data_IF_154227038928
#
_entry.id   IF_154227038928
#
_cell.length_a   1.000
_cell.length_b   1.000
_cell.length_c   1.000
_cell.angle_alpha   90.00
_cell.angle_beta   90.00
_cell.angle_gamma   90.00
#
_symmetry.space_group_name_H-M   'P 1'
#
loop_
_entity.id
_entity.type
_entity.pdbx_description
1 polymer ?
#
# COMPACT_ATOMS: atom_id res chain seq x y z
N UNK A 1 -15.64 -3.39 18.04
CA UNK A 1 -14.45 -3.10 18.46
C UNK A 1 -14.16 -4.08 20.19
N UNK A 2 -14.70 -3.75 20.86
CA UNK A 2 -15.09 -4.04 22.27
C UNK A 2 -16.08 -5.42 22.53
N UNK A 3 -16.68 -5.32 22.00
CA UNK A 3 -17.98 -6.94 21.92
C UNK A 3 -16.91 -7.58 20.97
N UNK A 4 -16.93 -7.53 19.91
CA UNK A 4 -15.63 -8.79 18.52
C UNK A 4 -14.26 -9.02 19.42
N UNK A 5 -13.97 -7.93 20.19
CA UNK A 5 -12.74 -7.97 20.80
C UNK A 5 -12.61 -9.33 21.93
N UNK A 6 -14.19 -9.33 22.41
CA UNK A 6 -13.83 -10.51 23.38
C UNK A 6 -13.59 -11.91 22.97
N UNK A 7 -14.09 -11.96 21.78
CA UNK A 7 -13.63 -13.01 21.34
C UNK A 7 -12.20 -13.79 20.43
N UNK A 8 -11.35 -12.51 20.72
CA UNK A 8 -10.05 -12.34 20.23
C UNK A 8 -8.69 -12.50 21.54
N UNK A 9 -8.87 -12.99 22.40
CA UNK A 9 -8.26 -12.45 24.29
C UNK A 9 -6.81 -12.70 23.74
N UNK A 10 -5.84 -13.29 22.63
CA UNK A 10 -4.93 -13.43 22.58
C UNK A 10 -4.44 -11.89 21.71
N UNK A 11 -4.95 -11.04 21.40
CA UNK A 11 -4.90 -9.73 20.16
C UNK A 11 -4.80 -8.67 21.46
N UNK A 12 -3.49 -7.91 21.86
CA UNK A 12 -3.81 -6.55 22.25
C UNK A 12 -4.70 -5.63 21.66
N UNK A 13 -5.38 -5.57 23.01
CA UNK A 13 -6.34 -4.02 22.71
C UNK A 13 -6.18 -2.72 23.01
N UNK A 14 -5.85 -2.31 21.93
CA UNK A 14 -5.65 -0.24 22.61
C UNK A 14 -6.80 0.55 22.04
N UNK A 15 -7.53 1.65 22.56
CA UNK A 15 -7.99 2.59 21.80
C UNK A 15 -7.72 3.90 22.01
N UNK A 16 -7.61 4.64 21.16
CA UNK A 16 -6.99 5.93 21.27
C UNK A 16 -7.77 7.13 20.20
N UNK A 17 -8.09 8.69 20.66
CA UNK A 17 -8.19 9.23 19.91
C UNK A 17 -7.41 9.55 18.80
N UNK A 18 -8.02 10.02 17.43
CA UNK A 18 -7.90 10.28 16.37
C UNK A 18 -6.76 11.24 16.25
N UNK A 19 -6.54 12.71 16.78
CA UNK A 19 -5.62 13.30 17.01
C UNK A 19 -4.16 12.86 18.15
N UNK A 20 -4.49 12.23 18.83
CA UNK A 20 -3.24 11.19 19.38
C UNK A 20 -2.58 9.96 18.63
N UNK A 21 -3.53 9.58 17.74
CA UNK A 21 -3.70 8.51 16.45
C UNK A 21 -2.32 9.11 15.45
N UNK A 22 -2.52 10.47 15.36
CA UNK A 22 -2.23 11.05 13.99
C UNK A 22 -0.54 11.50 14.70
N UNK A 23 -0.97 11.80 15.48
CA UNK A 23 0.90 12.46 16.68
C UNK A 23 1.50 11.25 16.64
N UNK A 24 1.17 10.42 17.03
CA UNK A 24 1.79 8.74 17.49
C UNK A 24 2.19 8.35 16.45
N UNK A 25 1.52 8.38 14.76
CA UNK A 25 2.06 8.00 14.04
C UNK A 25 3.31 8.58 13.34
N UNK A 26 3.84 9.87 13.65
CA UNK A 26 4.61 10.17 13.03
C UNK A 26 5.70 10.65 14.20
N UNK A 27 5.27 10.69 15.39
CA UNK A 27 6.29 10.29 16.64
C UNK A 27 7.08 9.11 16.31
N UNK A 28 5.67 7.87 16.87
CA UNK A 28 6.80 6.83 16.80
C UNK A 28 5.83 5.95 16.32
N UNK A 29 5.79 5.44 14.69
CA UNK A 29 4.83 4.98 13.66
C UNK A 29 5.26 3.53 13.92
N UNK A 30 6.50 2.83 14.68
CA UNK A 30 6.21 1.57 15.14
C UNK A 30 5.76 0.57 16.09
N UNK A 31 4.87 1.69 17.04
CA UNK A 31 4.05 1.47 17.53
C UNK A 31 2.82 0.98 17.36
N UNK A 32 2.22 1.03 16.10
CA UNK A 32 1.19 0.47 15.38
C UNK A 32 1.31 -0.84 14.45
N UNK A 33 0.53 -1.71 14.69
CA UNK A 33 0.63 -3.36 13.80
C UNK A 33 -1.11 -2.68 13.26
N UNK A 34 -2.43 -3.10 14.06
CA UNK A 34 -3.18 -2.95 13.31
C UNK A 34 -4.40 -1.80 13.58
N UNK A 35 -4.79 -0.97 12.45
CA UNK A 35 -5.71 -0.03 13.23
C UNK A 35 -7.17 -0.05 12.49
N UNK A 36 -7.90 -0.12 13.48
CA UNK A 36 -9.66 -0.25 12.98
C UNK A 36 -10.49 1.23 13.25
N UNK A 37 -10.58 1.61 11.94
CA UNK A 37 -11.33 2.63 12.15
C UNK A 37 -12.80 2.83 11.83
N UNK A 38 -13.21 4.29 11.35
CA UNK A 38 -14.08 4.29 10.70
C UNK A 38 -13.85 5.09 8.67
N UNK A 39 -14.81 5.42 8.01
CA UNK A 39 -14.08 5.56 6.89
C UNK A 39 -13.46 6.87 6.68
N UNK A 40 -13.97 8.01 7.28
CA UNK A 40 -13.03 9.13 7.22
C UNK A 40 -11.92 9.36 8.32
N UNK A 41 -11.72 8.82 9.54
CA UNK A 41 -10.45 8.79 10.11
C UNK A 41 -9.90 7.69 8.97
N UNK A 42 -10.16 6.44 8.62
CA UNK A 42 -9.56 5.55 7.95
C UNK A 42 -8.46 6.53 6.49
N UNK A 43 -9.15 7.54 5.69
CA UNK A 43 -8.83 8.49 4.64
C UNK A 43 -7.96 8.51 5.22
N UNK A 44 -7.45 9.63 6.37
CA UNK A 44 -6.77 10.48 6.83
C UNK A 44 -5.54 9.89 7.33
N UNK A 45 -5.85 8.76 8.14
CA UNK A 45 -4.46 7.40 8.83
C UNK A 45 -4.06 7.08 7.84
N UNK A 46 -4.47 6.98 6.41
CA UNK A 46 -3.86 5.64 5.35
C UNK A 46 -3.10 6.70 4.76
N UNK A 47 -3.78 7.96 4.60
CA UNK A 47 -2.81 8.91 3.81
C UNK A 47 -1.62 9.33 4.40
N UNK A 48 -1.84 9.44 5.87
CA UNK A 48 -0.53 10.19 6.43
C UNK A 48 0.70 8.39 6.51
N UNK A 49 -0.01 7.48 6.47
CA UNK A 49 0.69 6.42 6.58
C UNK A 49 1.70 5.95 5.37
N UNK A 50 1.28 6.46 4.26
CA UNK A 50 1.58 6.57 2.77
C UNK A 50 2.54 7.47 2.64
N UNK A 51 2.10 8.66 3.50
CA UNK A 51 3.16 9.87 3.53
C UNK A 51 4.75 9.43 4.47
N UNK A 52 4.77 8.90 5.85
CA UNK A 52 5.68 7.99 6.29
C UNK A 52 6.68 7.07 5.75
N UNK A 53 5.98 5.99 5.22
CA UNK A 53 6.69 5.08 4.33
C UNK A 53 7.75 5.46 3.14
N UNK A 54 7.48 6.88 2.40
CA UNK A 54 8.47 7.33 1.61
C UNK A 54 7.04 8.10 0.55
N UNK A 55 5.86 7.92 0.10
CA UNK A 55 5.64 8.68 -0.31
C UNK A 55 3.89 7.80 -1.36
N UNK A 56 3.28 8.16 -2.03
CA UNK A 56 1.52 8.04 -2.31
C UNK A 56 1.87 6.87 -3.45
N UNK A 57 3.18 6.79 -4.59
CA UNK A 57 3.51 6.47 -5.28
C UNK A 57 3.59 4.70 -4.91
N UNK A 58 4.07 4.34 -3.97
CA UNK A 58 3.72 3.03 -3.64
C UNK A 58 2.64 2.25 -2.28
N UNK A 59 1.49 3.14 -1.88
CA UNK A 59 0.25 2.94 -1.58
C UNK A 59 -0.56 2.12 -2.20
N UNK A 60 -0.86 0.61 -1.94
CA UNK A 60 -1.70 -0.02 -2.28
C UNK A 60 -2.71 -0.19 -1.37
N UNK A 61 -4.18 -0.55 -1.56
CA UNK A 61 -5.26 -0.67 -1.28
C UNK A 61 -6.10 -1.50 -1.82
N UNK A 62 -7.18 -2.33 -0.76
CA UNK A 62 -8.15 -3.21 -0.83
C UNK A 62 -9.46 -2.40 -0.59
N UNK A 63 -10.20 -2.64 -1.34
CA UNK A 63 -12.04 -2.85 -0.89
C UNK A 63 -12.57 -4.05 -0.77
N UNK A 64 -12.54 -5.01 0.03
CA UNK A 64 -13.05 -6.35 0.18
C UNK A 64 -14.56 -6.48 0.55
N UNK A 65 -15.07 -6.91 -0.29
CA UNK A 65 -16.69 -7.66 -0.73
C UNK A 65 -16.75 -8.77 0.29
N UNK A 66 -17.22 -9.29 1.00
CA UNK A 66 -17.50 -11.19 1.37
C UNK A 66 -18.53 -11.48 0.58
N UNK A 67 -19.65 -10.74 0.13
CA UNK A 67 -20.35 -11.23 -0.79
C UNK A 67 -20.10 -11.06 -1.99
N UNK A 68 -19.64 -10.39 -2.74
CA UNK A 68 -19.48 -9.82 -3.85
C UNK A 68 -18.18 -9.60 -4.87
N UNK A 69 -18.11 -8.58 -5.09
CA UNK A 69 -16.71 -8.10 -5.93
C UNK A 69 -16.23 -7.08 -5.12
N UNK A 70 -14.69 -7.22 -4.82
CA UNK A 70 -14.20 -6.67 -3.86
C UNK A 70 -12.99 -5.70 -5.51
N UNK A 71 -12.22 -4.48 -4.75
CA UNK A 71 -11.64 -3.70 -5.57
C UNK A 71 -9.97 -3.60 -4.82
N UNK A 72 -9.10 -3.62 -6.27
CA UNK A 72 -7.52 -3.32 -5.63
C UNK A 72 -7.20 -2.63 -6.20
N UNK A 73 -6.99 -0.86 -5.82
CA UNK A 73 -6.12 0.04 -6.35
C UNK A 73 -4.98 0.74 -5.57
N UNK A 74 -4.34 1.38 -5.91
CA UNK A 74 -3.44 2.69 -5.61
C UNK A 74 -4.93 3.46 -4.93
N UNK A 75 -3.92 3.52 -3.28
CA UNK A 75 -4.73 4.60 -2.84
C UNK A 75 -4.85 6.32 -2.98
N UNK A 76 -3.88 6.74 -4.10
CA UNK A 76 -3.71 7.96 -4.21
C UNK A 76 -4.43 7.95 -5.93
N UNK A 77 -5.21 9.98 -6.08
CA UNK A 77 -5.74 9.88 -6.66
C UNK A 77 -5.66 9.98 -8.30
N UNK A 78 -6.13 10.44 -9.26
CA UNK A 78 -6.62 9.72 -10.53
C UNK A 78 -5.71 10.64 -11.54
N UNK A 79 -4.82 11.73 -10.67
CA UNK A 79 -3.92 12.56 -11.75
C UNK A 79 -4.45 12.78 -13.08
N UNK A 80 -5.39 13.27 -13.19
CA UNK A 80 -5.56 13.10 -15.00
C UNK A 80 -4.95 13.97 -15.89
N UNK A 81 -3.81 15.13 -14.95
CA UNK A 81 -2.99 16.16 -16.06
C UNK A 81 -1.80 15.41 -16.21
N UNK A 82 -1.68 14.00 -16.24
CA UNK A 82 -0.53 13.30 -16.51
C UNK A 82 -0.91 11.74 -17.31
N UNK A 83 -1.98 11.88 -17.62
CA UNK A 83 -2.46 10.55 -18.40
C UNK A 83 -1.58 11.10 -19.84
N UNK A 84 -0.98 9.80 -20.43
CA UNK A 84 -0.05 9.76 -21.75
C UNK A 84 1.02 10.38 -21.43
N UNK A 85 1.29 11.09 -20.55
CA UNK A 85 3.17 11.65 -20.29
C UNK A 85 3.76 10.45 -19.63
N UNK A 86 3.65 9.46 -19.40
CA UNK A 86 4.86 8.15 -18.85
C UNK A 86 5.64 8.94 -17.62
N UNK A 87 4.70 9.23 -17.19
CA UNK A 87 5.76 10.14 -15.73
C UNK A 87 5.23 9.67 -14.48
N UNK A 88 4.21 8.64 -14.36
CA UNK A 88 4.03 8.30 -12.70
C UNK A 88 4.42 6.91 -12.54
N UNK A 89 4.69 6.67 -11.24
CA UNK A 89 5.15 5.84 -10.69
C UNK A 89 4.07 4.94 -10.34
N UNK A 90 4.32 3.31 -11.00
CA UNK A 90 3.40 2.40 -11.59
C UNK A 90 3.37 1.57 -9.91
N UNK A 91 4.26 1.25 -9.05
CA UNK A 91 4.04 0.61 -8.14
C UNK A 91 3.06 0.28 -7.13
N UNK A 92 2.68 1.11 -6.88
CA UNK A 92 1.30 0.95 -6.35
C UNK A 92 0.13 0.33 -7.03
N UNK A 93 -0.07 0.42 -8.26
CA UNK A 93 -1.04 -0.27 -9.08
C UNK A 93 -0.40 -1.90 -9.04
N UNK A 94 0.52 -2.05 -9.49
CA UNK A 94 1.28 -3.64 -9.34
C UNK A 94 1.66 -4.23 -7.98
N UNK A 95 1.82 -3.55 -6.67
CA UNK A 95 1.27 -3.86 -5.22
C UNK A 95 -0.27 -3.98 -5.52
N UNK A 96 -1.20 -3.14 -5.67
CA UNK A 96 -2.43 -3.55 -5.60
C UNK A 96 -3.02 -5.11 -6.40
N UNK A 97 -2.64 -5.13 -7.72
CA UNK A 97 -2.54 -6.38 -8.32
C UNK A 97 -2.38 -7.60 -7.63
N UNK A 98 -0.60 -7.48 -7.32
CA UNK A 98 -0.46 -8.23 -6.14
C UNK A 98 -1.22 -9.00 -4.85
N UNK A 99 -1.67 -8.12 -4.05
CA UNK A 99 -3.22 -8.27 -3.33
C UNK A 99 -4.16 -8.93 -3.89
N UNK A 100 -4.59 -8.66 -5.18
CA UNK A 100 -5.55 -9.09 -5.53
C UNK A 100 -5.25 -10.39 -6.12
N UNK A 101 -4.36 -10.98 -6.50
CA UNK A 101 -3.23 -12.11 -6.95
C UNK A 101 -3.40 -12.96 -5.66
N UNK A 102 -3.43 -12.69 -4.07
CA UNK A 102 -3.38 -13.15 -3.12
C UNK A 102 -4.86 -13.19 -2.82
N UNK A 103 -5.67 -12.81 -3.07
CA UNK A 103 -7.12 -12.44 -3.03
C UNK A 103 -7.74 -13.38 -3.71
N UNK A 104 -7.64 -13.83 -4.70
CA UNK A 104 -7.56 -14.99 -5.76
C UNK A 104 -7.27 -16.36 -5.31
N UNK A 105 -6.45 -16.28 -4.12
CA UNK A 105 -5.79 -17.84 -4.04
C UNK A 105 -4.32 -17.93 -5.00
N UNK A 106 -3.50 -16.72 -5.66
CA UNK A 106 -2.74 -16.90 -6.99
C UNK A 106 -1.58 -16.78 -5.70
N UNK A 107 -0.84 -17.50 -5.07
CA UNK A 107 -0.30 -17.21 -4.34
C UNK A 107 0.84 -17.03 -4.15
N UNK A 108 1.18 -17.69 -5.35
CA UNK A 108 3.00 -17.68 -6.15
C UNK A 108 3.00 -16.36 -6.94
N UNK A 109 2.13 -16.13 -7.75
CA UNK A 109 1.74 -14.65 -8.26
C UNK A 109 1.77 -13.92 -7.65
N UNK A 110 1.28 -13.85 -6.36
CA UNK A 110 1.24 -12.48 -5.30
C UNK A 110 2.85 -12.30 -4.88
N UNK A 111 3.84 -13.44 -4.21
CA UNK A 111 4.80 -13.24 -3.52
C UNK A 111 5.66 -13.36 -4.72
N UNK A 112 5.67 -13.45 -5.96
CA UNK A 112 6.67 -13.09 -7.24
C UNK A 112 6.38 -11.52 -7.27
N UNK A 113 5.41 -11.25 -7.35
CA UNK A 113 4.90 -9.28 -7.68
C UNK A 113 5.81 -9.03 -5.98
N UNK A 114 5.17 -9.50 -4.84
CA UNK A 114 5.79 -8.79 -3.46
C UNK A 114 7.59 -8.52 -3.67
N UNK A 115 8.35 -9.99 -3.77
CA UNK A 115 9.81 -9.73 -4.08
C UNK A 115 10.11 -9.25 -4.88
N UNK A 116 9.40 -9.26 -6.14
CA UNK A 116 10.48 -7.94 -7.06
C UNK A 116 10.28 -6.53 -6.82
N UNK A 117 9.06 -6.05 -6.07
CA UNK A 117 9.20 -4.99 -5.47
C UNK A 117 9.73 -4.77 -4.48
N UNK A 118 9.80 -5.76 -3.71
CA UNK A 118 10.95 -5.21 -2.39
C UNK A 118 12.11 -5.52 -2.89
N UNK A 119 12.62 -6.36 -3.67
CA UNK A 119 14.35 -5.83 -4.50
C UNK A 119 14.57 -4.92 -4.92
N UNK A 120 13.54 -4.46 -5.55
CA UNK A 120 13.65 -3.08 -6.54
C UNK A 120 13.92 -1.99 -5.57
N UNK A 121 13.05 -1.61 -4.00
CA UNK A 121 13.30 -0.98 -3.64
C UNK A 121 14.60 -0.84 -2.65
N UNK A 122 15.00 -2.25 -2.26
CA UNK A 122 16.37 -2.35 -1.50
C UNK A 122 17.31 -1.91 -1.72
N UNK A 123 16.81 -2.03 -3.75
CA UNK A 123 18.71 -2.00 -4.41
C UNK A 123 18.64 -0.15 -4.53
N UNK A 124 17.70 0.67 -4.21
CA UNK A 124 17.94 1.94 -3.68
C UNK A 124 17.92 2.94 -5.50
N UNK A 125 17.66 1.69 -6.29
CA UNK A 125 17.34 2.41 -8.13
C UNK A 125 16.71 3.70 -8.14
N UNK A 126 15.10 3.12 -7.40
CA UNK A 126 14.09 4.21 -7.11
C UNK A 126 14.58 5.19 -5.91
N UNK A 127 15.21 6.40 -6.06
CA UNK A 127 15.21 7.20 -4.99
C UNK A 127 14.01 8.04 -4.36
N UNK A 128 12.95 7.82 -5.38
CA UNK A 128 11.60 8.64 -4.98
C UNK A 128 10.45 8.19 -4.76
N UNK A 129 9.91 8.18 -4.00
CA UNK A 129 8.56 6.97 -3.62
C UNK A 129 7.64 7.63 -4.44
N UNK A 130 7.77 8.78 -4.17
CA UNK A 130 5.85 9.91 -5.00
C UNK A 130 5.38 9.57 -5.75
N UNK A 131 4.28 9.76 -6.21
CA UNK A 131 3.76 9.83 -7.80
C UNK A 131 4.50 10.22 -9.02
N UNK A 132 5.62 11.21 -8.63
CA UNK A 132 6.17 11.57 -9.59
C UNK A 132 8.18 11.01 -9.44
N UNK A 133 8.38 9.62 -9.40
CA UNK A 133 9.50 9.36 -9.10
C UNK A 133 10.68 10.08 -9.92
N UNK A 134 10.53 10.60 -11.00
CA UNK A 134 11.53 11.26 -11.56
C UNK A 134 11.94 10.47 -12.96
N UNK A 135 11.11 8.92 -12.69
CA UNK A 135 11.65 7.83 -13.52
C UNK A 135 10.85 7.68 -14.72
N UNK A 136 10.77 7.55 -16.10
CA UNK A 136 9.48 6.75 -16.94
C UNK A 136 8.85 5.69 -15.87
N UNK A 137 7.23 5.78 -16.67
CA UNK A 137 6.51 4.65 -15.83
C UNK A 137 6.58 3.36 -16.55
N UNK A 138 7.02 3.25 -17.92
CA UNK A 138 7.84 2.20 -18.46
C UNK A 138 9.04 1.51 -17.80
N UNK A 139 10.37 2.65 -17.53
CA UNK A 139 11.28 2.14 -16.87
C UNK A 139 11.41 1.46 -15.67
N UNK A 140 10.15 1.78 -14.73
CA UNK A 140 9.95 1.10 -13.50
C UNK A 140 9.10 -0.54 -13.92
N UNK A 141 8.17 -0.47 -14.67
CA UNK A 141 7.72 -1.68 -15.06
C UNK A 141 8.67 -2.30 -15.87
N UNK A 142 9.39 -2.18 -16.35
CA UNK A 142 10.47 -3.19 -16.63
C UNK A 142 11.48 -3.72 -15.68
N UNK A 143 11.66 -2.50 -14.65
CA UNK A 143 12.70 -2.84 -13.65
C UNK A 143 12.26 -3.88 -12.55
N UNK A 144 10.47 -3.83 -12.52
CA UNK A 144 9.74 -5.03 -11.84
C UNK A 144 10.07 -6.13 -12.28
N UNK A 145 9.82 -6.17 -14.04
CA UNK A 145 9.64 -7.53 -14.32
C UNK A 145 11.10 -8.15 -14.25
N UNK A 146 12.44 -7.65 -14.82
CA UNK A 146 13.61 -8.12 -14.11
C UNK A 146 13.81 -8.08 -12.70
N UNK A 147 13.46 -7.83 -11.60
CA UNK A 147 13.74 -8.51 -10.16
C UNK A 147 12.64 -9.66 -10.04
N UNK A 148 11.65 -10.24 -11.20
CA UNK A 148 10.88 -10.77 -11.17
C UNK A 148 11.56 -12.41 -11.54
N UNK A 149 12.90 -12.37 -12.42
CA UNK A 149 13.69 -13.39 -12.95
C UNK A 149 12.61 -14.41 -13.89
N UNK A 150 11.41 -14.06 -14.78
CA UNK A 150 10.90 -14.10 -15.79
C UNK A 150 12.27 -13.71 -16.78
N UNK A 151 12.58 -14.60 -17.19
CA UNK A 151 13.67 -14.39 -18.74
C UNK A 151 13.13 -14.93 -19.79
#
# INVERSE_FOLDING_TARGET
FKEVGEEYPDIKKNCALVDATCMWMVKNPEWFDVIVTCNMFGDIITDLGAMIQGGMGIAAGANINPQGVSMFEPIHGSAPKYTGKNVINPLAAIAAAGMMLEHLGEEKGAKLVDEAITKLLSSGRIKDLSTKSGLKTYEIGDMVVRNMGLS
#
